data_IF_772142014147
#
_entry.id   IF_772142014147
#
_cell.length_a   1.000
_cell.length_b   1.000
_cell.length_c   1.000
_cell.angle_alpha   90.00
_cell.angle_beta   90.00
_cell.angle_gamma   90.00
#
_symmetry.space_group_name_H-M   'P 1'
#
loop_
_entity.id
_entity.type
_entity.pdbx_description
1 polymer ?
#
# COMPACT_ATOMS: atom_id res chain seq x y z
N UNK A 1 29.70 -2.08 -18.32
CA UNK A 1 29.38 -2.18 -16.51
C UNK A 1 28.31 -2.82 -16.64
N UNK A 2 27.94 -4.06 -16.05
CA UNK A 2 26.50 -4.68 -15.81
C UNK A 2 25.97 -3.93 -14.73
N UNK A 3 24.65 -3.09 -15.10
CA UNK A 3 23.87 -2.49 -13.74
C UNK A 3 23.23 -3.79 -13.22
N UNK A 4 23.09 -4.10 -12.05
CA UNK A 4 22.92 -4.96 -11.62
C UNK A 4 20.87 -4.30 -11.08
N UNK A 5 20.59 -4.78 -11.85
CA UNK A 5 19.30 -4.30 -11.94
C UNK A 5 18.36 -4.76 -10.49
N UNK A 6 18.32 -3.18 -9.95
CA UNK A 6 17.51 -3.42 -8.51
C UNK A 6 16.07 -4.52 -8.51
N UNK A 7 16.31 -5.43 -7.80
CA UNK A 7 15.23 -6.79 -7.87
C UNK A 7 13.93 -5.53 -7.41
N UNK A 8 12.89 -5.87 -8.46
CA UNK A 8 11.61 -5.87 -8.24
C UNK A 8 11.07 -5.95 -6.60
N UNK A 9 10.15 -5.05 -6.23
CA UNK A 9 10.16 -5.02 -5.10
C UNK A 9 8.47 -4.64 -4.94
N UNK A 10 7.31 -5.74 -4.11
CA UNK A 10 5.88 -5.75 -3.91
C UNK A 10 6.04 -5.16 -3.19
N UNK A 11 5.30 -4.22 -2.51
CA UNK A 11 4.31 -3.13 -1.28
C UNK A 11 3.03 -3.67 -1.23
N UNK A 12 2.59 -4.26 -0.41
CA UNK A 12 1.38 -4.51 -0.16
C UNK A 12 1.01 -3.26 1.34
N UNK A 13 -0.15 -2.64 0.83
CA UNK A 13 -1.11 -1.73 1.83
C UNK A 13 -1.80 -2.65 2.48
N UNK A 14 -1.97 -2.62 4.25
CA UNK A 14 -2.91 -3.20 4.61
C UNK A 14 -3.39 -2.49 5.87
N UNK A 15 -4.93 -2.35 6.25
CA UNK A 15 -4.92 -2.02 7.23
C UNK A 15 -6.66 -2.63 7.63
N UNK A 16 -6.65 -2.78 8.77
CA UNK A 16 -8.18 -3.62 9.27
C UNK A 16 -9.25 -2.12 9.76
N UNK A 17 -8.82 -1.09 9.60
CA UNK A 17 -10.28 0.36 9.30
C UNK A 17 -9.47 1.16 7.93
N UNK A 18 -11.06 1.53 8.05
CA UNK A 18 -10.68 2.74 6.44
C UNK A 18 -10.21 3.67 7.09
N UNK A 19 -9.88 4.91 6.09
CA UNK A 19 -9.43 6.24 6.60
C UNK A 19 -8.17 6.70 6.76
N UNK A 20 -7.30 5.49 6.74
CA UNK A 20 -5.77 6.05 7.89
C UNK A 20 -4.78 6.19 6.70
N UNK A 21 -5.16 5.95 5.44
CA UNK A 21 -4.40 7.18 4.05
C UNK A 21 -3.58 6.05 3.74
N UNK A 22 -4.35 4.71 3.80
CA UNK A 22 -3.13 3.69 2.93
C UNK A 22 -3.11 4.02 1.54
N UNK A 23 -3.84 4.42 0.54
CA UNK A 23 -4.01 4.95 -1.08
C UNK A 23 -3.17 6.43 -1.22
N UNK A 24 -2.92 6.81 0.03
CA UNK A 24 -2.57 8.09 -0.57
C UNK A 24 -1.23 8.29 -0.45
N UNK A 25 -1.08 7.61 0.75
CA UNK A 25 0.91 7.15 1.01
C UNK A 25 1.69 6.19 -0.15
N UNK A 26 0.26 4.99 -0.50
CA UNK A 26 0.92 4.10 -1.68
C UNK A 26 1.44 5.45 -2.93
N UNK A 27 0.35 6.17 -3.20
CA UNK A 27 0.48 7.17 -4.19
C UNK A 27 1.21 8.08 -4.04
N UNK A 28 1.77 8.94 -3.05
CA UNK A 28 3.04 9.99 -2.56
C UNK A 28 4.08 9.03 -2.68
N UNK A 29 4.25 7.38 -2.06
CA UNK A 29 5.90 6.88 -1.96
C UNK A 29 5.83 6.66 -3.53
N UNK A 30 4.93 5.85 -4.34
CA UNK A 30 5.34 5.46 -5.83
C UNK A 30 5.49 6.66 -6.57
N UNK A 31 4.76 7.99 -6.09
CA UNK A 31 5.19 9.12 -7.27
C UNK A 31 6.67 9.64 -6.77
N UNK A 32 6.77 9.57 -5.62
CA UNK A 32 8.69 10.08 -5.21
C UNK A 32 9.52 9.01 -6.00
N UNK A 33 9.03 7.55 -5.87
CA UNK A 33 10.27 6.83 -6.73
C UNK A 33 10.12 6.71 -8.13
N UNK A 34 8.81 7.13 -8.43
CA UNK A 34 8.76 7.47 -10.33
C UNK A 34 9.35 8.96 -10.54
N UNK A 35 9.45 9.31 -9.88
CA UNK A 35 10.16 11.10 -9.99
C UNK A 35 11.37 10.78 -10.11
N UNK A 36 12.36 9.73 -8.92
CA UNK A 36 13.48 8.80 -8.97
C UNK A 36 13.93 8.44 -10.24
N UNK A 37 13.22 8.38 -11.68
CA UNK A 37 12.98 6.95 -12.40
C UNK A 37 13.01 5.75 -12.27
N UNK A 38 12.20 5.27 -11.56
CA UNK A 38 11.65 3.90 -11.32
C UNK A 38 10.52 3.50 -11.84
N UNK A 39 10.36 2.63 -12.39
CA UNK A 39 9.04 2.22 -12.73
C UNK A 39 8.33 1.58 -11.63
N UNK A 40 7.25 2.40 -11.58
CA UNK A 40 6.04 2.10 -10.66
C UNK A 40 4.40 1.68 -11.31
N UNK A 41 4.23 0.12 -10.67
CA UNK A 41 2.78 -0.20 -10.79
C UNK A 41 1.78 -0.15 -9.75
N UNK A 42 0.75 0.51 -10.16
CA UNK A 42 -0.07 0.48 -9.30
C UNK A 42 -1.48 -0.52 -8.90
N UNK A 43 -1.69 -1.47 -8.08
CA UNK A 43 -2.79 -2.10 -8.51
C UNK A 43 -3.86 -1.63 -7.30
N UNK A 44 -5.03 -1.45 -8.05
CA UNK A 44 -6.38 -1.15 -6.89
C UNK A 44 -6.83 -2.23 -6.47
N UNK A 45 -6.77 -2.87 -5.23
CA UNK A 45 -7.92 -3.82 -4.87
C UNK A 45 -8.32 -3.10 -3.99
N UNK A 46 -8.99 -2.32 -3.70
CA UNK A 46 -10.00 -1.47 -3.14
C UNK A 46 -11.34 -1.23 -3.80
N UNK A 47 -12.46 -1.72 -3.75
CA UNK A 47 -13.61 -1.41 -3.87
C UNK A 47 -14.03 -0.21 -4.20
N UNK A 48 -13.35 0.82 -3.13
CA UNK A 48 -14.02 2.22 -3.72
C UNK A 48 -12.96 3.18 -4.29
N UNK A 49 -12.36 1.90 -4.76
CA UNK A 49 -11.54 3.13 -6.64
C UNK A 49 -11.06 4.39 -6.07
N UNK A 50 -9.58 4.50 -5.04
CA UNK A 50 -9.67 5.64 -4.45
C UNK A 50 -8.20 5.97 -5.43
N UNK A 51 -7.31 4.81 -5.62
CA UNK A 51 -6.48 5.61 -6.19
C UNK A 51 -6.53 5.34 -7.80
N UNK A 52 -7.62 4.41 -7.99
CA UNK A 52 -7.90 4.92 -10.16
C UNK A 52 -8.39 5.54 -10.08
N UNK A 53 -9.67 6.21 -9.21
CA UNK A 53 -9.63 7.53 -9.61
C UNK A 53 -8.88 8.95 -9.30
N UNK A 54 -7.84 8.34 -8.62
CA UNK A 54 -6.41 9.66 -8.33
C UNK A 54 -5.67 10.39 -9.79
N UNK A 55 -5.67 9.44 -10.19
CA UNK A 55 -4.77 9.22 -11.79
C UNK A 55 -5.86 10.11 -12.56
N UNK A 56 -5.19 10.96 -14.15
CA UNK A 56 -6.28 11.56 -14.85
C UNK A 56 -5.68 10.34 -16.18
N UNK A 57 -6.78 9.69 -16.76
CA UNK A 57 -6.16 8.97 -18.10
C UNK A 57 -6.72 9.89 -19.56
N UNK A 58 -6.24 9.09 -20.68
CA UNK A 58 -6.04 9.42 -22.07
C UNK A 58 -7.92 9.42 -22.21
N UNK A 59 -8.52 10.33 -22.81
CA UNK A 59 -10.03 10.11 -23.38
C UNK A 59 -10.28 9.11 -23.97
N UNK A 60 -9.89 8.22 -24.94
CA UNK A 60 -10.16 7.08 -25.38
C UNK A 60 -10.16 5.71 -24.35
N UNK A 61 -9.83 6.03 -23.35
CA UNK A 61 -9.81 4.57 -23.00
C UNK A 61 -11.46 4.14 -22.16
N UNK A 62 -11.36 3.23 -22.36
CA UNK A 62 -13.24 2.63 -22.26
C UNK A 62 -13.53 2.90 -21.37
N UNK A 63 -14.62 3.43 -20.72
CA UNK A 63 -14.92 3.37 -19.56
C UNK A 63 -15.23 1.76 -18.78
N UNK A 64 -15.25 0.76 -19.51
CA UNK A 64 -15.32 -0.42 -18.85
C UNK A 64 -14.02 -0.90 -18.94
N UNK A 65 -13.24 -0.62 -19.34
CA UNK A 65 -11.67 -1.05 -19.40
C UNK A 65 -11.58 -2.30 -17.94
N UNK A 66 -10.88 -3.29 -19.21
CA UNK A 66 -10.61 -4.52 -17.60
C UNK A 66 -10.07 -4.13 -17.01
N UNK A 67 -9.62 -4.55 -15.42
CA UNK A 67 -9.08 -4.24 -13.88
C UNK A 67 -8.88 -5.51 -13.38
N UNK A 68 -8.77 -5.57 -12.26
CA UNK A 68 -7.72 -5.76 -11.10
C UNK A 68 -8.62 -6.88 -10.96
N UNK A 69 -10.44 -7.20 -11.25
CA UNK A 69 -11.31 -7.71 -10.96
C UNK A 69 -11.08 -9.04 -11.85
N UNK A 70 -11.19 -8.70 -12.63
CA UNK A 70 -11.03 -9.77 -14.01
C UNK A 70 -10.05 -10.26 -14.31
N UNK A 71 -9.06 -9.95 -14.38
CA UNK A 71 -7.59 -10.24 -14.29
C UNK A 71 -7.19 -11.05 -13.04
N UNK A 72 -7.93 -11.21 -11.82
CA UNK A 72 -8.12 -11.59 -11.17
C UNK A 72 -8.58 -13.09 -11.28
N UNK A 73 -9.91 -13.30 -11.90
CA UNK A 73 -10.57 -14.28 -12.12
C UNK A 73 -10.40 -15.20 -13.11
N UNK A 74 -9.15 -14.34 -14.15
CA UNK A 74 -9.19 -15.17 -15.13
C UNK A 74 -9.75 -14.85 -16.20
N UNK A 75 -10.24 -13.24 -16.23
CA UNK A 75 -11.29 -12.96 -17.35
C UNK A 75 -10.79 -11.67 -18.40
N UNK A 76 -9.31 -11.78 -17.81
CA UNK A 76 -8.99 -11.00 -18.86
C UNK A 76 -7.30 -10.85 -18.66
N UNK A 77 -6.41 -10.64 -19.66
CA UNK A 77 -4.96 -10.80 -19.72
C UNK A 77 -3.89 -9.57 -19.31
N UNK A 78 -3.00 -9.85 -18.93
CA UNK A 78 -1.75 -8.89 -17.95
C UNK A 78 -2.06 -7.45 -19.31
N UNK A 79 -1.50 -7.71 -20.35
CA UNK A 79 -1.93 -6.44 -21.01
C UNK A 79 -2.82 -5.56 -21.02
N UNK A 80 -4.03 -6.23 -20.98
CA UNK A 80 -5.53 -5.75 -21.23
C UNK A 80 -5.48 -4.91 -19.86
N UNK A 81 -4.97 -4.96 -18.89
CA UNK A 81 -5.82 -3.79 -17.87
C UNK A 81 -4.65 -3.10 -17.20
N UNK A 82 -3.71 -3.48 -17.57
CA UNK A 82 -2.73 -2.12 -17.75
C UNK A 82 -2.75 -1.02 -18.25
N UNK A 83 -3.13 0.07 -17.29
CA UNK A 83 -3.58 1.57 -17.91
C UNK A 83 -2.51 2.67 -17.85
N UNK A 84 -1.80 3.42 -18.71
CA UNK A 84 -1.18 4.62 -18.91
C UNK A 84 -1.58 5.93 -18.23
N UNK A 85 -1.39 6.46 -16.53
CA UNK A 85 -2.01 7.91 -16.39
C UNK A 85 -1.45 8.79 -17.46
N UNK A 86 -2.26 9.87 -17.58
CA UNK A 86 -1.78 11.03 -18.37
C UNK A 86 -0.42 12.58 -17.51
N UNK A 87 0.47 12.53 -18.07
CA UNK A 87 1.77 12.95 -17.11
C UNK A 87 2.59 12.05 -16.17
N UNK A 88 2.53 10.94 -16.38
CA UNK A 88 3.31 10.29 -15.74
C UNK A 88 4.12 8.99 -16.50
N UNK A 89 5.09 9.24 -16.94
CA UNK A 89 6.04 7.98 -17.88
C UNK A 89 6.15 6.55 -17.20
N UNK A 90 6.54 6.78 -15.93
CA UNK A 90 6.89 5.83 -15.11
C UNK A 90 5.98 5.26 -14.30
N UNK A 91 4.62 5.64 -14.40
CA UNK A 91 3.67 5.07 -13.75
C UNK A 91 3.12 4.37 -14.34
N UNK A 92 2.02 3.06 -13.71
CA UNK A 92 1.06 2.44 -14.82
C UNK A 92 0.38 1.86 -13.55
N UNK A 93 -0.87 1.32 -13.57
CA UNK A 93 -2.27 1.15 -12.61
C UNK A 93 -2.84 0.23 -13.53
N UNK A 94 -3.22 -0.93 -12.45
CA UNK A 94 -4.10 -1.63 -12.62
C UNK A 94 -5.01 -1.26 -11.88
N UNK A 95 -6.32 -0.88 -12.79
CA UNK A 95 -7.96 0.02 -12.01
C UNK A 95 -8.49 -1.00 -11.51
N UNK A 96 -9.00 -1.05 -10.42
CA UNK A 96 -10.21 -1.94 -9.90
C UNK A 96 -11.60 -1.63 -11.05
N UNK A 97 -11.78 -2.89 -11.01
CA UNK A 97 -13.43 -3.03 -11.91
C UNK A 97 -14.18 -4.19 -11.19
N UNK A 98 -14.06 -3.96 -10.13
CA UNK A 98 -15.10 -4.19 -9.17
C UNK A 98 -15.61 -4.13 -7.63
N UNK A 99 -16.26 -2.56 -7.96
CA UNK A 99 -16.51 -1.82 -7.41
C UNK A 99 -17.65 -2.71 -6.08
N UNK A 100 -18.28 -3.58 -6.51
CA UNK A 100 -19.30 -3.82 -5.79
C UNK A 100 -19.18 -5.48 -4.64
N UNK A 101 -17.49 -5.87 -5.15
CA UNK A 101 -17.02 -7.14 -4.85
C UNK A 101 -17.54 -8.11 -4.82
N UNK A 102 -18.12 -8.50 -5.73
CA UNK A 102 -18.65 -9.50 -5.76
C UNK A 102 -17.89 -10.95 -6.53
N UNK A 103 -17.04 -10.26 -7.94
CA UNK A 103 -16.52 -11.05 -8.30
C UNK A 103 -15.51 -11.53 -7.71
N UNK A 104 -14.26 -10.73 -7.45
CA UNK A 104 -13.06 -11.27 -6.57
C UNK A 104 -13.36 -11.89 -5.23
N UNK A 105 -14.58 -11.83 -4.47
CA UNK A 105 -15.43 -12.26 -3.21
C UNK A 105 -15.96 -13.77 -3.50
N UNK A 106 -16.37 -13.85 -4.26
CA UNK A 106 -17.30 -14.89 -4.77
C UNK A 106 -16.01 -15.79 -5.27
N UNK A 107 -14.94 -15.71 -6.35
CA UNK A 107 -13.95 -16.29 -6.79
C UNK A 107 -13.27 -16.96 -5.76
N UNK A 108 -13.08 -16.00 -4.44
CA UNK A 108 -11.82 -16.41 -3.35
C UNK A 108 -12.69 -18.03 -2.42
N UNK A 109 -13.79 -17.52 -2.70
CA UNK A 109 -14.90 -18.08 -1.90
C UNK A 109 -15.17 -19.68 -2.52
N UNK A 110 -15.33 -19.57 -3.36
CA UNK A 110 -15.48 -21.11 -4.33
C UNK A 110 -14.52 -21.58 -5.06
N UNK A 111 -13.14 -20.97 -4.90
CA UNK A 111 -12.24 -21.72 -5.29
C UNK A 111 -10.88 -21.77 -4.60
N UNK A 112 -10.95 -22.89 -3.65
CA UNK A 112 -9.79 -23.36 -2.77
C UNK A 112 -8.60 -23.02 -3.66
N UNK A 113 -7.77 -22.64 -2.22
CA UNK A 113 -6.05 -22.28 -3.15
C UNK A 113 -6.20 -20.82 -3.66
N UNK A 114 -7.20 -20.21 -4.30
CA UNK A 114 -7.59 -18.86 -5.06
C UNK A 114 -6.89 -18.17 -4.11
N UNK A 115 -6.55 -17.79 -3.15
CA UNK A 115 -6.00 -17.15 -2.28
C UNK A 115 -4.08 -16.85 -2.15
N UNK A 116 -3.77 -18.10 -3.35
CA UNK A 116 -2.27 -18.25 -3.17
C UNK A 116 -1.67 -17.60 -5.02
N UNK A 117 -3.05 -17.92 -5.65
CA UNK A 117 -2.83 -17.23 -6.93
C UNK A 117 -2.51 -16.14 -7.18
N UNK A 118 -2.33 -15.08 -6.55
CA UNK A 118 -1.69 -13.66 -6.79
C UNK A 118 -0.19 -13.88 -6.94
N UNK A 119 0.73 -14.48 -6.16
CA UNK A 119 1.78 -14.56 -6.35
C UNK A 119 2.34 -14.99 -7.44
N UNK A 120 1.81 -15.89 -7.96
CA UNK A 120 2.13 -16.36 -10.04
C UNK A 120 2.24 -15.15 -10.88
N UNK A 121 0.74 -14.70 -10.36
CA UNK A 121 0.22 -12.80 -10.98
C UNK A 121 1.30 -11.88 -11.12
N UNK A 122 1.78 -11.83 -10.08
CA UNK A 122 2.69 -10.85 -10.13
C UNK A 122 4.24 -10.74 -10.17
N UNK A 123 4.59 -12.08 -11.35
CA UNK A 123 5.66 -12.23 -11.83
C UNK A 123 6.43 -11.58 -12.97
N UNK A 124 5.17 -11.56 -13.92
CA UNK A 124 5.32 -10.71 -15.42
C UNK A 124 5.75 -9.34 -14.50
N UNK A 125 4.72 -9.09 -13.93
CA UNK A 125 4.90 -7.37 -13.55
C UNK A 125 6.58 -7.25 -12.66
N UNK A 126 6.88 -7.92 -11.76
CA UNK A 126 7.97 -8.14 -11.38
C UNK A 126 9.45 -7.73 -12.34
N UNK A 127 9.37 -8.29 -13.48
CA UNK A 127 10.18 -8.06 -14.68
C UNK A 127 10.02 -7.23 -15.63
N UNK A 128 8.87 -5.70 -15.30
CA UNK A 128 8.72 -4.96 -16.01
C UNK A 128 8.77 -3.74 -14.71
N UNK A 129 8.63 -3.59 -13.91
CA UNK A 129 8.28 -2.64 -12.53
C UNK A 129 9.53 -2.83 -11.55
N UNK A 130 10.45 -1.61 -11.32
CA UNK A 130 11.24 -1.72 -10.13
C UNK A 130 10.27 -1.76 -8.31
N UNK A 131 9.06 -0.92 -8.59
CA UNK A 131 7.67 -1.64 -7.38
C UNK A 131 6.33 -1.39 -8.17
N UNK A 132 6.26 -2.35 -7.48
CA UNK A 132 4.43 -2.61 -7.32
C UNK A 132 4.02 -2.34 -5.85
N UNK A 133 3.18 -1.40 -6.33
CA UNK A 133 2.21 -0.92 -5.36
C UNK A 133 0.39 -1.81 -5.15
N UNK A 134 -0.02 -2.28 -3.63
CA UNK A 134 -1.18 -3.12 -4.06
C UNK A 134 -2.34 -2.14 -2.76
N UNK A 135 -2.64 -1.64 -2.89
CA UNK A 135 -3.91 -0.92 -2.69
C UNK A 135 -5.10 -1.88 -2.36
N UNK A 136 -5.73 -1.71 -0.77
CA UNK A 136 -6.30 -2.76 -0.38
C UNK A 136 -7.61 -1.93 -0.01
N UNK A 137 -8.69 -2.86 0.45
CA UNK A 137 -9.53 -2.12 1.65
C UNK A 137 -8.89 -1.97 2.90
N UNK A 138 -9.73 -1.00 3.87
CA UNK A 138 -9.88 -0.81 4.87
C UNK A 138 -10.71 -2.07 6.14
N UNK A 139 -10.37 -3.65 5.76
CA UNK A 139 -11.20 -4.67 6.35
C UNK A 139 -10.08 -5.57 7.60
N UNK A 140 -10.97 -6.23 8.22
CA UNK A 140 -10.33 -7.29 9.28
C UNK A 140 -10.38 -8.61 8.72
N UNK A 141 -11.55 -8.70 7.39
CA UNK A 141 -11.62 -10.20 6.63
C UNK A 141 -13.14 -10.59 7.53
N UNK A 142 -13.39 -10.52 8.72
CA UNK A 142 -13.88 -11.32 9.54
C UNK A 142 -15.08 -11.91 9.29
N UNK A 143 -16.06 -10.72 8.13
CA UNK A 143 -17.37 -10.29 7.69
C UNK A 143 -18.29 -11.80 6.81
N UNK A 144 -16.60 -12.49 6.41
CA UNK A 144 -16.74 -13.23 5.10
C UNK A 144 -16.01 -14.69 5.69
N UNK A 145 -17.00 -15.84 5.26
CA UNK A 145 -16.73 -17.24 5.66
C UNK A 145 -15.84 -17.60 4.81
N UNK A 146 -14.71 -17.16 4.73
CA UNK A 146 -13.42 -17.67 3.38
C UNK A 146 -12.50 -16.87 3.18
N UNK A 147 -11.50 -17.12 2.52
CA UNK A 147 -10.52 -16.30 2.51
C UNK A 147 -10.59 -14.49 1.64
N UNK A 148 -9.88 -13.70 1.80
CA UNK A 148 -10.45 -12.53 1.79
C UNK A 148 -9.23 -11.83 0.72
N UNK A 149 -9.40 -10.21 0.17
CA UNK A 149 -8.38 -10.11 -0.74
C UNK A 149 -7.14 -9.59 0.11
N UNK A 150 -7.48 -9.32 1.34
CA UNK A 150 -6.27 -9.07 1.83
C UNK A 150 -5.52 -10.38 2.42
N UNK A 151 -5.64 -11.59 2.79
CA UNK A 151 -5.37 -12.97 2.54
C UNK A 151 -4.52 -13.14 1.24
N UNK A 152 -4.97 -12.84 -0.11
CA UNK A 152 -4.35 -13.21 -0.83
C UNK A 152 -3.14 -12.16 -0.99
N UNK A 153 -3.13 -11.15 -0.78
CA UNK A 153 -2.32 -9.89 -1.04
C UNK A 153 -1.25 -9.80 0.09
N UNK A 154 -1.49 -10.53 0.70
CA UNK A 154 -0.75 -11.04 2.22
C UNK A 154 0.36 -12.33 1.75
N UNK A 155 -0.24 -13.14 0.92
CA UNK A 155 0.38 -14.35 0.50
C UNK A 155 1.17 -14.30 -0.78
N UNK A 156 0.67 -13.00 -1.47
CA UNK A 156 1.04 -12.68 -2.84
C UNK A 156 2.75 -13.07 -3.05
N UNK A 157 3.30 -13.52 -1.54
CA UNK A 157 4.75 -13.14 -1.98
C UNK A 157 5.26 -11.30 -1.80
N UNK A 158 4.54 -10.65 -0.89
CA UNK A 158 5.01 -9.13 -0.99
C UNK A 158 6.86 -9.49 -0.53
N UNK A 159 6.95 -8.16 -0.84
CA UNK A 159 8.81 -8.05 -0.10
C UNK A 159 9.10 -6.46 1.03
N UNK A 160 7.00 -6.60 1.17
CA UNK A 160 6.93 -5.61 2.40
C UNK A 160 5.46 -5.78 2.45
N UNK A 161 4.81 -5.59 3.60
CA UNK A 161 3.98 -5.40 4.04
C UNK A 161 3.50 -4.31 4.87
N UNK A 162 3.02 -3.31 4.05
CA UNK A 162 3.10 -1.55 4.87
C UNK A 162 1.69 -1.55 5.56
N UNK A 163 1.67 -1.49 7.14
CA UNK A 163 0.38 -1.16 7.80
C UNK A 163 0.37 0.03 8.15
N UNK A 164 -0.83 0.85 8.41
CA UNK A 164 -0.90 2.54 8.43
C UNK A 164 -2.02 2.70 9.21
N UNK A 165 -1.76 3.42 10.61
CA UNK A 165 -2.31 3.75 11.28
C UNK A 165 -1.89 5.48 12.17
N UNK A 166 -3.06 6.05 12.61
CA UNK A 166 -2.64 7.27 13.28
C UNK A 166 -2.79 7.36 15.10
N UNK A 167 -2.58 8.42 15.34
CA UNK A 167 -2.05 9.09 16.77
C UNK A 167 -3.54 9.22 17.45
N UNK A 168 -4.59 8.26 17.11
CA UNK A 168 -5.97 8.65 18.06
C UNK A 168 -6.32 6.90 18.51
N UNK A 169 -7.27 6.93 19.65
CA UNK A 169 -7.40 5.75 20.28
C UNK A 169 -8.04 4.53 19.82
N UNK A 170 -8.98 5.14 18.79
CA UNK A 170 -9.44 4.53 18.06
C UNK A 170 -8.27 3.30 16.71
N UNK A 171 -8.03 3.66 16.34
CA UNK A 171 -6.88 3.16 15.86
C UNK A 171 -5.70 2.64 16.41
N UNK A 172 -5.15 3.22 17.35
CA UNK A 172 -4.22 2.16 18.08
C UNK A 172 -4.43 0.72 18.58
N UNK A 173 -5.98 0.72 18.90
CA UNK A 173 -6.51 -0.56 18.88
C UNK A 173 -6.80 -1.49 17.71
N UNK A 174 -6.31 -0.79 16.96
CA UNK A 174 -6.73 -1.72 15.73
C UNK A 174 -5.62 -2.70 15.05
N UNK A 175 -4.16 -1.64 15.26
CA UNK A 175 -3.03 -2.59 15.15
C UNK A 175 -3.17 -3.55 15.82
N UNK A 176 -3.32 -4.06 16.77
CA UNK A 176 -3.02 -5.64 17.46
C UNK A 176 -3.63 -6.63 16.95
N UNK A 177 -5.23 -5.68 16.19
CA UNK A 177 -5.69 -7.01 14.76
C UNK A 177 -4.92 -7.10 13.62
N UNK A 178 -4.45 -6.18 13.03
CA UNK A 178 -3.71 -6.10 11.93
C UNK A 178 -2.46 -7.32 12.18
N UNK A 179 -1.85 -7.46 13.24
CA UNK A 179 -0.95 -8.15 13.95
C UNK A 179 -1.53 -9.35 13.93
N UNK A 180 -3.02 -9.79 14.44
CA UNK A 180 -3.45 -11.04 14.55
C UNK A 180 -4.00 -11.44 12.53
N UNK A 181 -3.64 -10.49 11.92
CA UNK A 181 -4.35 -11.25 10.33
C UNK A 181 -2.99 -11.17 10.30
N UNK A 182 -2.04 -10.64 9.90
CA UNK A 182 -0.63 -11.22 9.56
C UNK A 182 -0.18 -12.21 10.44
N UNK A 183 -0.29 -12.96 11.85
CA UNK A 183 0.19 -13.65 12.06
C UNK A 183 -0.12 -14.82 11.56
N UNK A 184 -1.74 -15.23 11.10
CA UNK A 184 -2.33 -16.22 10.54
C UNK A 184 -1.86 -16.10 9.10
N UNK A 185 -1.57 -15.51 8.40
CA UNK A 185 -0.91 -15.66 6.97
C UNK A 185 0.03 -16.35 7.27
N UNK A 186 0.75 -15.97 8.27
CA UNK A 186 2.18 -16.47 8.40
C UNK A 186 2.06 -18.33 8.76
N UNK A 187 1.15 -18.86 9.47
CA UNK A 187 0.98 -19.64 9.79
C UNK A 187 0.02 -20.27 8.48
N UNK A 188 -0.14 -19.64 7.57
CA UNK A 188 -0.69 -20.12 5.70
C UNK A 188 0.93 -20.32 5.02
N UNK A 189 1.90 -19.56 5.43
CA UNK A 189 3.24 -19.40 4.94
C UNK A 189 3.93 -20.62 5.01
N UNK A 190 4.04 -21.02 6.31
CA UNK A 190 4.17 -22.50 7.14
C UNK A 190 3.97 -23.64 6.58
N UNK A 191 2.44 -23.45 6.43
CA UNK A 191 1.94 -24.51 5.10
C UNK A 191 2.64 -24.76 4.19
N UNK A 192 2.60 -24.08 3.32
CA UNK A 192 3.53 -23.92 2.12
C UNK A 192 5.17 -24.05 1.76
N UNK A 193 5.49 -24.49 2.78
CA UNK A 193 7.07 -24.42 3.27
C UNK A 193 7.81 -23.39 2.41
N UNK A 194 7.66 -21.94 2.78
CA UNK A 194 8.42 -21.16 2.24
C UNK A 194 9.23 -20.77 3.51
N UNK A 195 10.54 -19.99 3.38
CA UNK A 195 11.40 -19.69 3.56
C UNK A 195 11.27 -18.84 4.40
N UNK A 196 10.76 -17.72 3.86
CA UNK A 196 10.66 -16.37 4.71
C UNK A 196 8.97 -15.72 4.84
N UNK A 197 8.61 -15.06 5.55
CA UNK A 197 7.88 -14.43 5.93
C UNK A 197 8.12 -13.16 5.38
N UNK A 198 6.95 -12.24 4.57
CA UNK A 198 7.35 -11.05 4.20
C UNK A 198 7.28 -10.05 5.52
N UNK A 199 8.29 -8.90 5.65
CA UNK A 199 8.31 -7.96 6.84
C UNK A 199 6.78 -7.44 7.08
N UNK A 200 6.25 -7.14 8.18
CA UNK A 200 5.49 -5.79 8.75
C UNK A 200 5.74 -4.75 9.56
N UNK A 201 5.74 -3.52 8.71
CA UNK A 201 5.92 -2.39 9.05
C UNK A 201 5.12 -1.98 9.01
N UNK A 202 4.86 -0.76 10.62
CA UNK A 202 4.06 0.01 10.84
C UNK A 202 4.19 1.18 10.62
N UNK A 203 3.14 2.15 9.91
CA UNK A 203 3.43 3.81 9.54
C UNK A 203 2.34 4.55 10.58
N UNK A 204 3.22 5.66 11.04
CA UNK A 204 1.89 6.17 11.66
C UNK A 204 1.81 7.55 11.01
N UNK A 205 0.27 7.77 10.23
CA UNK A 205 0.05 8.95 9.43
C UNK A 205 -0.78 9.86 10.06
N UNK A 206 -0.93 11.03 9.58
CA UNK A 206 -1.62 12.36 10.11
C UNK A 206 -1.45 12.31 11.54
N UNK A 207 -0.32 12.63 11.86
CA UNK A 207 -0.16 12.90 13.22
C UNK A 207 -0.17 14.00 13.70
N UNK A 208 -1.02 14.70 14.38
CA UNK A 208 -1.05 16.27 15.01
C UNK A 208 -0.58 16.58 16.46
N UNK A 209 0.74 17.00 16.34
CA UNK A 209 1.73 17.66 17.25
C UNK A 209 1.32 18.93 17.97
N UNK A 210 0.25 19.12 17.64
CA UNK A 210 -0.68 20.22 18.36
C UNK A 210 -1.73 19.89 19.82
N UNK A 211 -2.03 18.78 19.34
CA UNK A 211 -2.77 17.83 19.97
C UNK A 211 -2.45 16.65 20.95
N UNK A 212 -2.19 16.90 22.06
CA UNK A 212 -1.85 16.25 23.80
C UNK A 212 -2.46 14.92 23.46
N UNK A 213 -3.35 14.53 22.58
CA UNK A 213 -3.57 13.24 23.17
C UNK A 213 -3.23 12.56 21.65
N UNK A 214 -2.54 13.04 20.36
CA UNK A 214 -1.94 12.54 19.66
C UNK A 214 -0.09 12.35 20.28
N UNK A 215 0.33 13.11 21.37
CA UNK A 215 1.35 12.98 21.76
C UNK A 215 1.42 11.12 22.72
N UNK A 216 0.42 11.55 22.85
CA UNK A 216 0.34 10.42 23.89
C UNK A 216 -0.03 9.14 23.39
N UNK A 217 -0.87 8.68 22.59
CA UNK A 217 -1.25 7.92 21.82
C UNK A 217 0.02 7.58 20.84
N UNK A 218 1.28 8.38 20.94
CA UNK A 218 2.27 8.16 19.73
C UNK A 218 3.10 7.62 20.70
N UNK A 219 2.99 7.70 22.17
CA UNK A 219 4.33 7.29 23.00
C UNK A 219 3.71 6.01 23.85
N UNK A 220 2.49 5.70 23.73
CA UNK A 220 1.49 4.62 24.16
C UNK A 220 2.02 3.35 22.92
N UNK A 221 1.80 3.81 21.75
CA UNK A 221 2.17 3.08 20.54
C UNK A 221 3.76 2.62 20.69
N UNK A 222 4.31 3.56 20.58
CA UNK A 222 6.08 3.37 20.30
C UNK A 222 6.61 2.09 21.94
N UNK A 223 6.28 2.65 23.21
CA UNK A 223 6.21 1.67 23.97
C UNK A 223 5.45 0.24 23.77
N UNK A 224 4.47 -0.05 23.48
CA UNK A 224 3.86 -1.08 22.86
C UNK A 224 4.61 -1.37 21.96
N UNK A 225 4.89 -1.06 20.53
CA UNK A 225 6.38 -1.94 19.89
C UNK A 225 7.44 -2.49 20.20
N UNK A 226 7.95 -1.86 21.41
CA UNK A 226 8.87 -1.97 22.43
C UNK A 226 9.02 -2.82 23.64
N UNK A 227 8.13 -3.33 23.72
CA UNK A 227 7.58 -3.85 25.29
C UNK A 227 6.64 -5.43 25.15
N UNK A 228 5.95 -5.02 24.21
CA UNK A 228 4.92 -5.93 24.47
C UNK A 228 5.48 -6.67 22.79
N UNK A 229 5.45 -8.55 23.76
CA UNK A 229 5.76 -9.40 22.63
C UNK A 229 4.95 -9.86 21.46
N UNK A 230 3.60 -9.42 21.74
CA UNK A 230 2.42 -9.01 20.38
C UNK A 230 3.14 -8.29 19.20
N UNK A 231 4.11 -7.90 19.42
CA UNK A 231 4.84 -6.86 18.43
C UNK A 231 6.13 -8.11 17.62
N UNK A 232 6.45 -8.94 18.37
CA UNK A 232 8.27 -9.26 17.97
C UNK A 232 7.73 -9.15 16.65
N UNK A 233 8.90 -9.05 16.04
CA UNK A 233 9.01 -9.25 14.27
C UNK A 233 8.61 -8.56 13.65
N UNK A 234 7.86 -7.22 14.33
CA UNK A 234 6.80 -6.19 14.01
C UNK A 234 7.39 -5.10 13.88
N UNK A 235 7.68 -4.18 13.19
CA UNK A 235 8.46 -3.00 12.88
C UNK A 235 7.56 -1.45 13.23
N UNK A 236 7.67 -0.49 13.71
CA UNK A 236 7.07 0.81 13.87
C UNK A 236 8.21 1.73 13.26
N UNK A 237 7.25 2.04 11.85
CA UNK A 237 8.82 2.95 11.57
C UNK A 237 9.07 4.23 12.26
N UNK A 238 9.93 4.69 12.12
CA UNK A 238 10.93 6.27 12.80
C UNK A 238 10.11 7.53 12.06
N UNK A 239 9.97 7.47 10.96
CA UNK A 239 9.28 8.02 10.36
C UNK A 239 8.17 8.15 10.32
N UNK A 240 6.93 9.51 10.89
CA UNK A 240 6.24 9.67 11.02
C UNK A 240 5.75 10.73 10.06
N UNK A 241 4.54 10.69 9.90
CA UNK A 241 3.54 11.58 8.88
C UNK A 241 2.42 12.58 9.39
N UNK A 242 3.08 14.16 9.41
CA UNK A 242 2.66 14.86 9.94
C UNK A 242 1.18 15.16 9.12
N UNK A 243 0.18 15.86 10.19
CA UNK A 243 -1.20 15.99 9.49
C UNK A 243 -1.18 17.61 9.26
N UNK A 244 -1.20 17.74 7.74
CA UNK A 244 -1.23 19.05 6.99
C UNK A 244 -2.49 19.16 6.28
N UNK A 245 -3.35 20.30 6.55
CA UNK A 245 -4.53 20.25 6.54
C UNK A 245 -4.62 21.22 5.05
N UNK A 246 -3.42 21.85 5.10
CA UNK A 246 -3.58 23.19 3.80
C UNK A 246 -3.07 22.10 2.70
N UNK A 247 -2.13 20.93 2.83
CA UNK A 247 -2.04 20.01 2.24
C UNK A 247 -3.29 19.51 1.51
N UNK A 248 -3.63 18.96 2.45
CA UNK A 248 -5.16 17.87 2.08
C UNK A 248 -6.28 18.77 1.71
N UNK A 249 -6.53 20.09 1.73
CA UNK A 249 -7.01 21.08 1.01
C UNK A 249 -6.56 21.44 0.09
N UNK A 250 -5.91 21.58 -0.48
CA UNK A 250 -5.29 21.82 -1.76
C UNK A 250 -5.00 20.32 -3.24
N UNK A 251 -5.29 19.73 -2.37
CA UNK A 251 -5.51 18.13 -2.74
C UNK A 251 -6.60 17.50 -3.45
N UNK A 252 -7.47 18.16 -2.69
CA UNK A 252 -9.23 17.80 -3.17
C UNK A 252 -9.19 19.08 -3.89
N UNK A 253 -9.10 20.39 -4.17
CA UNK A 253 -9.04 21.59 -5.06
C UNK A 253 -8.65 21.84 -6.06
N UNK A 254 -7.93 20.53 -6.45
CA UNK A 254 -7.35 20.95 -8.09
C UNK A 254 -5.92 20.53 -8.40
N UNK A 255 -5.00 20.34 -7.85
CA UNK A 255 -3.77 19.82 -8.16
C UNK A 255 -3.55 18.82 -7.34
N UNK A 256 -3.72 17.76 -8.10
CA UNK A 256 -3.00 16.15 -7.36
C UNK A 256 -1.54 16.27 -7.57
N UNK A 257 -1.28 16.75 -7.04
CA UNK A 257 -0.03 17.03 -6.62
C UNK A 257 1.07 15.80 -5.86
N UNK A 258 2.14 15.40 -5.85
CA UNK A 258 2.62 14.50 -4.91
C UNK A 258 3.08 15.07 -3.56
N UNK A 259 3.14 14.48 -2.51
CA UNK A 259 3.83 14.96 -1.23
C UNK A 259 5.16 15.91 -1.36
N UNK A 260 6.19 14.92 -2.09
CA UNK A 260 7.35 15.58 -2.41
C UNK A 260 7.47 17.00 -3.26
N UNK A 261 6.36 16.90 -3.84
CA UNK A 261 6.52 18.06 -4.70
C UNK A 261 5.56 19.12 -4.02
N UNK A 262 5.52 18.59 -3.35
CA UNK A 262 4.62 20.22 -2.30
C UNK A 262 5.27 20.89 -1.61
N UNK A 263 5.90 22.19 -1.54
CA UNK A 263 6.51 23.49 -1.03
C UNK A 263 5.65 24.19 0.15
N UNK A 264 6.06 24.05 1.02
CA UNK A 264 5.44 24.92 2.64
C UNK A 264 6.62 25.60 2.89
N UNK A 265 7.14 26.75 2.68
CA UNK A 265 8.48 27.20 3.03
C UNK A 265 8.16 27.77 4.45
N UNK A 266 7.53 27.85 5.29
CA UNK A 266 6.89 28.09 6.36
C UNK A 266 7.01 26.77 7.60
N UNK A 267 6.68 25.12 7.32
CA UNK A 267 6.64 23.91 7.08
C UNK A 267 8.11 23.73 8.55
N UNK A 268 7.62 23.26 9.58
CA UNK A 268 8.62 22.87 10.49
C UNK A 268 9.01 21.37 10.44
N UNK A 269 7.70 20.41 9.47
CA UNK A 269 8.04 19.55 9.25
C UNK A 269 7.57 19.58 7.48
N UNK A 270 8.48 19.75 6.28
CA UNK A 270 8.45 19.81 5.20
C UNK A 270 8.02 18.34 4.45
N UNK A 271 7.01 18.15 3.60
CA UNK A 271 6.18 17.16 3.31
C UNK A 271 7.19 16.28 2.45
N UNK A 272 8.33 16.80 1.44
CA UNK A 272 9.04 16.95 0.75
C UNK A 272 9.76 15.76 1.08
N UNK A 273 10.92 16.47 2.41
CA UNK A 273 11.50 15.59 3.63
C UNK A 273 11.21 14.79 4.06
N UNK A 274 10.09 14.89 4.17
CA UNK A 274 9.19 13.32 5.27
C UNK A 274 9.25 12.11 4.32
N UNK A 275 8.06 12.53 2.89
CA UNK A 275 8.25 11.52 2.05
C UNK A 275 9.83 11.11 1.67
N UNK A 276 10.65 11.72 1.35
CA UNK A 276 12.19 11.25 1.40
C UNK A 276 12.52 10.21 2.14
N UNK A 277 12.75 10.92 2.95
CA UNK A 277 13.10 10.07 4.65
C UNK A 277 12.02 8.74 5.09
N UNK A 278 10.96 8.84 4.25
CA UNK A 278 10.12 7.35 4.48
C UNK A 278 10.75 6.60 3.72
N UNK A 279 10.92 7.19 2.20
CA UNK A 279 11.19 5.87 0.89
C UNK A 279 12.38 5.64 1.45
N UNK A 280 13.75 6.43 2.00
CA UNK A 280 14.85 6.04 2.37
C UNK A 280 14.64 4.84 3.49
N UNK A 281 13.58 5.38 4.35
CA UNK A 281 13.73 4.27 6.01
C UNK A 281 13.29 2.60 5.21
N UNK A 282 12.14 3.10 4.11
CA UNK A 282 11.54 1.78 3.72
C UNK A 282 12.67 1.20 2.36
N UNK A 283 13.56 1.43 1.54
CA UNK A 283 13.88 1.06 0.83
C UNK A 283 15.48 1.84 0.92
N UNK A 284 15.97 1.15 1.75
CA UNK A 284 17.79 1.36 2.01
C UNK A 284 18.60 1.91 0.96
N UNK A 285 18.13 0.91 0.05
CA UNK A 285 18.77 0.88 -1.46
C UNK A 285 19.27 2.49 -2.06
N UNK A 286 17.88 2.90 -2.29
CA UNK A 286 17.90 4.77 -2.39
C UNK A 286 19.06 5.38 -1.55
N UNK A 287 19.80 4.97 -0.84
CA UNK A 287 20.50 6.48 -0.20
C UNK A 287 21.64 5.68 -0.85
N UNK A 288 22.18 4.57 -1.40
CA UNK A 288 23.48 4.06 -2.30
C UNK A 288 23.29 4.82 -3.48
N UNK A 289 22.64 5.11 -4.03
CA UNK A 289 22.80 5.84 -5.71
C UNK A 289 22.74 7.08 -5.49
N UNK A 290 24.05 8.00 -4.53
CA UNK A 290 24.40 9.18 -4.61
C UNK A 290 25.94 9.29 -4.91
#
# INVERSE_FOLDING_TARGET
>A
MSTEGIASKVITLVSTKGSVGKTALAIHIGGYLADQGKKVCFIDADSQQSLSRWFDYPKNQPVNAPGFGKWFVGQAELDEVICHPVNHENIDIILNDDPNKLRVAKYLRDNAGAVYKLAGMLRPLRERYDYIFIDTEGTDGRDHNGSSIQDAVMLAEPDLILSVTKTKVQFAMEVLRVVDVYRNALNAYRFIERSCAPPLKFLINEHDRNLNVSAEVLKDLQQSFAENPAFNGVELLKTIVPFKRKFFEDEHHKNKVFMHQYKDPNSYDPLNEVIKTLCEELFPELKQGV
#
